data_IF_109124814704
#
_entry.id   IF_109124814704
#
_cell.length_a   1.000
_cell.length_b   1.000
_cell.length_c   1.000
_cell.angle_alpha   90.00
_cell.angle_beta   90.00
_cell.angle_gamma   90.00
#
_symmetry.space_group_name_H-M   'P 1'
#
loop_
_entity.id
_entity.type
_entity.pdbx_description
1 polymer ?
#
# COMPACT_ATOMS: atom_id res chain seq x y z
N UNK A 1 66.57 26.54 21.34
CA UNK A 1 66.52 24.96 20.71
C UNK A 1 65.50 24.71 22.29
N UNK A 2 65.59 24.89 23.28
CA UNK A 2 64.89 24.88 24.72
C UNK A 2 63.33 25.49 24.68
N UNK A 3 63.24 26.19 23.82
CA UNK A 3 61.61 26.65 23.76
C UNK A 3 60.50 26.21 22.58
N UNK A 4 61.84 25.30 21.53
CA UNK A 4 61.00 24.99 20.33
C UNK A 4 60.37 23.47 20.62
N UNK A 5 61.16 22.76 22.01
CA UNK A 5 60.55 21.64 22.21
C UNK A 5 59.38 21.76 22.92
N UNK A 6 59.32 22.77 23.93
CA UNK A 6 58.34 22.90 24.83
C UNK A 6 56.89 23.44 23.94
N UNK A 7 56.91 24.49 23.24
CA UNK A 7 55.38 24.59 21.94
C UNK A 7 55.78 23.46 21.45
N UNK A 8 56.17 22.37 20.86
CA UNK A 8 55.68 20.75 20.24
C UNK A 8 55.15 20.05 21.29
N UNK A 9 55.49 20.05 22.37
CA UNK A 9 54.88 19.60 23.25
C UNK A 9 53.32 19.74 23.96
N UNK A 10 53.26 21.43 23.92
CA UNK A 10 51.99 21.82 23.95
C UNK A 10 51.08 21.84 23.03
N UNK A 11 51.75 21.43 22.05
CA UNK A 11 50.77 21.15 20.81
C UNK A 11 50.33 19.83 20.08
N UNK A 12 50.73 19.01 20.93
CA UNK A 12 51.01 17.88 21.37
C UNK A 12 49.47 17.20 21.88
N UNK A 13 49.23 17.81 23.01
CA UNK A 13 48.17 18.01 24.34
C UNK A 13 46.64 18.27 23.63
N UNK A 14 46.88 19.41 22.66
CA UNK A 14 45.51 19.93 22.12
C UNK A 14 44.73 18.80 21.26
N UNK A 15 45.56 17.75 20.46
CA UNK A 15 45.25 17.19 19.55
C UNK A 15 44.23 15.83 20.40
N UNK A 16 44.32 15.73 21.59
CA UNK A 16 43.75 14.65 22.92
C UNK A 16 42.50 15.21 22.63
N UNK A 17 41.49 16.21 22.63
CA UNK A 17 40.50 16.48 22.63
C UNK A 17 39.49 15.10 21.98
N UNK A 18 39.50 14.05 21.75
CA UNK A 18 38.70 12.57 21.28
C UNK A 18 37.34 13.93 21.99
N UNK A 19 36.84 13.47 20.43
CA UNK A 19 35.46 13.43 20.01
C UNK A 19 34.62 11.98 21.31
N UNK A 20 33.74 12.75 22.28
CA UNK A 20 33.29 11.80 23.22
C UNK A 20 32.25 11.36 22.05
N UNK A 21 32.09 10.39 21.77
CA UNK A 21 31.66 9.26 21.43
C UNK A 21 29.63 8.83 22.36
N UNK A 22 29.27 10.08 21.91
CA UNK A 22 27.69 10.00 22.48
C UNK A 22 26.88 8.32 22.13
N UNK A 23 26.97 8.00 22.86
CA UNK A 23 26.57 6.31 22.91
C UNK A 23 24.53 6.66 23.06
N UNK A 24 23.83 6.79 21.98
CA UNK A 24 22.52 6.82 22.20
C UNK A 24 22.18 5.76 22.89
N UNK A 25 21.85 6.27 24.25
CA UNK A 25 20.85 5.26 24.87
C UNK A 25 19.49 4.19 24.65
N UNK A 26 19.46 3.84 23.57
CA UNK A 26 18.18 3.02 23.20
C UNK A 26 16.90 3.12 24.36
N UNK A 27 15.78 3.64 24.19
CA UNK A 27 14.88 3.27 25.04
C UNK A 27 14.06 1.61 25.01
N UNK A 28 13.82 1.46 26.36
CA UNK A 28 13.47 -0.42 26.33
C UNK A 28 12.27 -0.60 24.84
N UNK A 29 12.69 -1.79 24.62
CA UNK A 29 11.35 -1.95 23.62
C UNK A 29 10.29 -1.83 23.81
N UNK A 30 9.09 -2.22 22.89
CA UNK A 30 7.57 -2.54 23.45
C UNK A 30 7.43 -3.61 24.00
N UNK A 31 6.76 -3.80 24.98
CA UNK A 31 6.18 -4.87 25.66
C UNK A 31 5.29 -5.20 24.95
N UNK A 32 4.83 -7.06 25.03
CA UNK A 32 3.48 -7.40 24.47
C UNK A 32 2.31 -6.88 24.86
N UNK A 33 2.14 -6.12 25.99
CA UNK A 33 1.08 -5.30 25.94
C UNK A 33 1.19 -3.79 25.22
N UNK A 34 1.92 -3.46 25.00
CA UNK A 34 2.48 -2.30 23.69
C UNK A 34 2.14 -2.88 22.59
N UNK A 35 1.83 -3.80 21.88
CA UNK A 35 1.68 -4.16 20.86
C UNK A 35 0.28 -4.63 20.51
N UNK A 36 -0.77 -4.94 21.62
CA UNK A 36 -1.96 -5.76 21.81
C UNK A 36 -2.88 -4.49 21.37
N UNK A 37 -4.04 -4.98 20.69
CA UNK A 37 -4.79 -4.60 20.23
C UNK A 37 -6.74 -4.45 20.48
N UNK A 38 -7.04 -4.00 19.96
CA UNK A 38 -8.99 -4.54 20.17
C UNK A 38 -9.42 -3.81 18.17
N UNK A 39 -10.72 -4.83 18.05
CA UNK A 39 -11.04 -4.40 17.11
C UNK A 39 -12.88 -4.84 17.34
N UNK A 40 -13.83 -3.80 16.64
CA UNK A 40 -15.16 -4.02 16.59
C UNK A 40 -15.43 -3.63 14.76
N UNK A 41 -16.77 -4.23 14.05
CA UNK A 41 -17.41 -3.65 13.33
C UNK A 41 -17.96 -1.93 13.76
N UNK A 42 -18.18 -1.49 12.68
CA UNK A 42 -18.59 -0.25 12.82
C UNK A 42 -20.07 -0.05 13.35
N UNK A 43 -20.46 0.60 13.82
CA UNK A 43 -21.93 0.82 13.99
C UNK A 43 -22.83 1.41 12.18
N UNK A 44 -22.24 1.56 11.00
CA UNK A 44 -22.75 1.75 10.00
C UNK A 44 -22.72 0.62 8.88
N UNK A 45 -21.83 -0.59 8.63
CA UNK A 45 -21.14 -1.11 8.19
C UNK A 45 -20.29 -2.65 9.08
N UNK A 46 -20.63 -3.84 8.90
CA UNK A 46 -20.43 -5.13 9.83
C UNK A 46 -18.87 -5.37 8.69
N UNK A 47 -18.78 -4.84 7.42
CA UNK A 47 -17.48 -5.28 6.80
C UNK A 47 -16.36 -4.30 6.93
N UNK A 48 -16.93 -3.11 7.60
CA UNK A 48 -16.13 -2.27 7.88
C UNK A 48 -15.38 -2.24 9.57
N UNK A 49 -14.02 -2.45 9.49
CA UNK A 49 -13.74 -2.64 11.14
C UNK A 49 -12.76 -1.90 11.53
N UNK A 50 -13.10 -1.22 12.85
CA UNK A 50 -12.48 -0.13 13.63
C UNK A 50 -11.50 -0.87 13.98
N UNK A 51 -9.80 -0.64 14.45
CA UNK A 51 -9.07 -1.20 15.31
C UNK A 51 -7.97 0.46 16.12
N UNK A 52 -8.19 -0.53 17.38
CA UNK A 52 -7.56 -0.05 17.90
C UNK A 52 -6.38 -0.01 18.76
N UNK A 53 -5.22 0.41 19.28
CA UNK A 53 -3.96 -0.11 19.60
C UNK A 53 -3.93 0.21 20.85
N UNK A 54 -3.43 -0.65 21.95
CA UNK A 54 -3.11 -0.34 22.98
C UNK A 54 -2.35 1.04 23.81
N UNK A 55 -1.22 0.75 22.26
CA UNK A 55 -0.76 2.03 23.28
C UNK A 55 -0.34 3.27 22.13
N UNK A 56 -1.20 4.27 22.58
CA UNK A 56 -1.30 5.64 21.22
C UNK A 56 0.40 6.00 21.49
N UNK A 57 1.34 6.35 22.49
CA UNK A 57 2.39 6.65 22.00
C UNK A 57 3.85 5.48 21.52
N UNK A 58 2.92 4.62 20.50
CA UNK A 58 3.98 4.20 19.18
C UNK A 58 3.70 4.07 18.52
N UNK A 59 4.05 4.22 17.20
CA UNK A 59 4.13 4.50 15.97
C UNK A 59 3.67 2.94 15.88
N UNK A 60 2.36 3.17 15.13
CA UNK A 60 1.44 1.73 14.93
C UNK A 60 1.42 1.51 14.17
N UNK A 61 1.85 0.49 13.13
CA UNK A 61 1.63 0.15 11.62
C UNK A 61 0.81 -0.91 11.37
N UNK A 62 -0.23 -1.30 10.74
CA UNK A 62 -1.34 -2.43 10.66
C UNK A 62 -0.77 -2.74 9.05
N UNK A 63 -0.80 -4.15 9.23
CA UNK A 63 -1.41 -5.25 7.96
C UNK A 63 -3.14 -5.62 8.27
N UNK A 64 -3.49 -5.03 7.72
CA UNK A 64 -4.88 -6.14 7.72
C UNK A 64 -5.34 -7.24 7.32
N UNK A 65 -4.17 -7.96 6.84
CA UNK A 65 -4.44 -9.39 6.18
C UNK A 65 -5.11 -8.98 4.35
N UNK A 66 -5.44 -8.07 4.08
CA UNK A 66 -6.49 -8.30 3.23
C UNK A 66 -5.83 -7.18 2.03
N UNK A 67 -4.74 -6.97 1.82
CA UNK A 67 -3.81 -6.59 0.91
C UNK A 67 -3.18 -4.85 1.18
N UNK A 68 -4.43 -4.67 2.22
CA UNK A 68 -4.11 -2.85 2.76
C UNK A 68 -3.19 -3.12 3.85
N UNK A 69 -2.89 -1.97 4.16
CA UNK A 69 -2.04 -0.92 5.44
C UNK A 69 -2.58 -0.07 5.97
N UNK A 70 -2.02 0.55 7.20
CA UNK A 70 -2.58 1.60 7.94
C UNK A 70 -1.63 2.03 8.93
N UNK A 71 -1.28 3.06 9.22
CA UNK A 71 -0.64 3.60 10.81
C UNK A 71 -1.57 4.62 11.67
N UNK A 72 -1.71 4.31 12.67
CA UNK A 72 -1.70 5.50 13.36
C UNK A 72 -2.88 3.93 14.65
N UNK A 73 -3.27 5.30 15.72
CA UNK A 73 -3.61 4.12 16.97
C UNK A 73 -5.29 3.82 16.60
N UNK A 74 -6.04 4.78 15.81
CA UNK A 74 -7.24 4.19 15.70
C UNK A 74 -7.01 4.23 14.06
N UNK A 75 -7.45 3.35 13.39
CA UNK A 75 -7.88 2.99 11.90
C UNK A 75 -8.92 2.67 11.84
N UNK A 76 -9.46 2.21 10.15
CA UNK A 76 -10.35 1.64 9.80
C UNK A 76 -10.04 0.82 8.56
N UNK A 77 -10.68 -0.60 8.93
CA UNK A 77 -10.12 -1.36 6.96
C UNK A 77 -11.21 -1.85 6.84
N UNK A 78 -11.36 -1.76 5.07
CA UNK A 78 -12.44 -2.58 4.77
C UNK A 78 -12.30 -4.21 4.17
N UNK A 79 -13.55 -4.92 4.53
CA UNK A 79 -13.69 -5.83 3.73
C UNK A 79 -14.81 -6.36 2.89
N UNK A 80 -14.56 -6.06 1.64
CA UNK A 80 -15.80 -6.25 0.70
C UNK A 80 -16.46 -8.10 0.76
N UNK A 81 -15.10 -8.54 1.61
CA UNK A 81 -15.52 -9.80 0.97
C UNK A 81 -15.23 -10.42 2.08
N UNK A 82 -16.84 -11.60 2.54
CA UNK A 82 -16.55 -12.73 3.46
C UNK A 82 -15.17 -13.84 3.78
N UNK A 83 -14.81 -13.93 4.68
CA UNK A 83 -13.46 -14.67 4.62
C UNK A 83 -12.71 -14.50 6.09
N UNK A 84 -11.87 -15.12 6.63
CA UNK A 84 -10.80 -14.93 7.71
C UNK A 84 -9.72 -14.46 7.50
N UNK A 85 -9.27 -13.68 8.11
CA UNK A 85 -8.36 -12.09 8.01
C UNK A 85 -7.15 -12.21 9.24
N UNK A 86 -5.72 -12.28 8.97
CA UNK A 86 -4.88 -12.08 10.02
C UNK A 86 -4.42 -10.92 9.98
N UNK A 87 -5.02 -10.37 10.78
CA UNK A 87 -4.56 -8.50 11.19
C UNK A 87 -3.44 -8.52 12.12
N UNK A 88 -2.71 -7.50 12.05
CA UNK A 88 -1.17 -7.81 12.40
C UNK A 88 -0.84 -6.19 12.63
N UNK A 89 -0.47 -6.16 14.25
CA UNK A 89 -0.43 -4.90 14.02
C UNK A 89 1.27 -5.05 14.69
N UNK A 90 2.11 -3.59 14.49
CA UNK A 90 3.90 -3.93 14.66
C UNK A 90 3.55 -2.16 15.33
N UNK A 91 4.00 -2.19 16.91
CA UNK A 91 4.29 -1.34 17.64
C UNK A 91 5.90 -0.93 17.86
N UNK A 92 6.80 0.28 17.60
CA UNK A 92 7.80 0.68 17.57
C UNK A 92 7.96 2.21 18.16
N UNK A 93 8.98 1.94 19.00
CA UNK A 93 9.60 2.99 19.89
C UNK A 93 10.83 3.06 19.93
N UNK A 94 11.89 4.01 20.54
CA UNK A 94 13.04 3.92 19.80
C UNK A 94 14.24 2.92 20.42
N UNK A 95 13.35 1.82 21.14
CA UNK A 95 14.15 1.04 21.78
C UNK A 95 13.67 -0.25 20.80
N UNK A 96 13.07 -0.36 19.91
CA UNK A 96 12.94 -1.52 19.06
C UNK A 96 11.00 -1.00 18.61
N UNK A 97 11.01 -2.74 18.22
CA UNK A 97 9.73 -3.40 17.76
C UNK A 97 9.16 -4.26 18.57
N UNK A 98 7.55 -4.39 18.53
CA UNK A 98 6.86 -5.61 18.68
C UNK A 98 5.56 -5.77 18.17
N UNK A 99 5.01 -7.24 17.47
CA UNK A 99 4.03 -7.30 16.77
C UNK A 99 3.12 -8.36 17.35
N UNK A 100 1.88 -7.89 17.47
CA UNK A 100 0.80 -9.06 17.68
C UNK A 100 0.11 -9.05 16.31
N UNK A 101 -0.45 -10.49 16.18
CA UNK A 101 -1.80 -10.84 15.54
C UNK A 101 -2.92 -11.40 15.82
N UNK A 102 -4.01 -10.90 15.11
CA UNK A 102 -5.63 -11.32 15.72
C UNK A 102 -6.09 -11.93 14.42
N UNK A 103 -6.84 -12.90 14.23
CA UNK A 103 -7.65 -13.69 13.37
C UNK A 103 -9.07 -12.75 13.52
N UNK A 104 -9.74 -12.23 12.61
CA UNK A 104 -11.29 -11.63 11.97
C UNK A 104 -11.62 -12.68 11.26
N UNK A 105 -13.23 -12.42 11.66
CA UNK A 105 -14.26 -13.13 10.60
C UNK A 105 -15.29 -12.13 9.93
N UNK A 106 -14.88 -12.01 8.55
CA UNK A 106 -16.05 -11.39 7.96
C UNK A 106 -17.05 -12.21 7.66
N UNK A 107 -18.47 -12.03 8.26
CA UNK A 107 -19.12 -13.24 7.69
C UNK A 107 -20.22 -13.38 6.45
N UNK A 108 -20.30 -12.03 5.68
CA UNK A 108 -20.77 -11.55 4.35
C UNK A 108 -19.62 -10.99 3.83
N UNK A 109 -20.32 -11.09 2.30
CA UNK A 109 -19.51 -10.22 1.31
C UNK A 109 -20.74 -9.16 0.88
N UNK A 110 -20.10 -8.07 1.09
CA UNK A 110 -20.49 -6.77 0.64
C UNK A 110 -19.76 -5.92 -0.41
N UNK A 111 -20.04 -5.95 -1.76
CA UNK A 111 -19.46 -5.81 -2.86
C UNK A 111 -19.84 -3.81 -2.88
N UNK A 112 -20.95 -3.53 -2.33
CA UNK A 112 -21.03 -2.12 -2.08
C UNK A 112 -19.54 -1.35 -1.89
N UNK A 113 -19.12 -1.98 -1.51
CA UNK A 113 -17.84 -1.09 -0.62
C UNK A 113 -16.79 -0.88 -1.58
N UNK A 114 -17.21 -1.50 -2.70
CA UNK A 114 -16.12 -1.58 -4.19
C UNK A 114 -16.65 -0.40 -5.08
N UNK A 115 -17.97 0.24 -4.70
CA UNK A 115 -18.48 0.81 -5.43
C UNK A 115 -17.76 2.55 -5.99
N UNK A 116 -17.36 2.53 -7.07
CA UNK A 116 -16.34 2.77 -7.51
C UNK A 116 -16.16 3.53 -9.07
N UNK A 117 -16.43 4.36 -9.63
CA UNK A 117 -16.62 4.54 -11.14
C UNK A 117 -15.98 3.68 -11.92
N UNK A 118 -14.73 3.46 -11.61
CA UNK A 118 -13.66 2.52 -12.81
C UNK A 118 -13.74 1.62 -12.48
N UNK A 119 -14.23 0.90 -11.14
CA UNK A 119 -14.73 -0.51 -11.04
C UNK A 119 -16.09 -1.01 -11.75
N UNK A 120 -16.52 0.38 -11.73
CA UNK A 120 -18.15 -0.18 -12.50
C UNK A 120 -18.01 0.22 -13.93
N UNK A 121 -17.25 0.53 -14.17
CA UNK A 121 -17.19 0.82 -16.08
C UNK A 121 -15.80 -0.25 -16.15
N UNK A 122 -15.18 -0.78 -15.41
CA UNK A 122 -14.62 -1.82 -15.39
C UNK A 122 -15.15 -3.55 -15.39
N UNK A 123 -16.16 -3.38 -14.97
CA UNK A 123 -16.88 -4.87 -13.95
C UNK A 123 -18.22 -4.78 -14.06
N UNK A 124 -19.15 -3.37 -14.82
CA UNK A 124 -20.07 -3.70 -14.54
C UNK A 124 -20.61 -3.21 -12.88
N UNK A 125 -20.07 -3.27 -12.38
CA UNK A 125 -20.15 -2.69 -10.68
C UNK A 125 -21.26 -3.64 -9.82
N UNK A 126 -21.36 -3.39 -8.54
CA UNK A 126 -21.52 -4.21 -7.69
C UNK A 126 -23.40 -4.16 -7.95
N UNK A 127 -23.85 -3.07 -8.04
CA UNK A 127 -25.32 -3.28 -9.00
C UNK A 127 -25.53 -3.65 -10.05
N UNK A 128 -24.62 -3.72 -11.00
CA UNK A 128 -24.71 -4.62 -12.29
C UNK A 128 -24.11 -6.18 -11.60
N UNK A 129 -23.74 -6.46 -13.42
CA UNK A 129 -23.37 -8.28 -13.17
C UNK A 129 -22.68 -8.70 -12.41
N UNK A 130 -21.77 -7.61 -11.72
CA UNK A 130 -19.95 -7.60 -11.39
C UNK A 130 -18.93 -8.51 -12.37
N UNK A 131 -19.65 -8.38 -13.14
CA UNK A 131 -18.21 -8.74 -14.44
C UNK A 131 -18.52 -8.10 -15.95
N UNK A 132 -18.12 -7.91 -16.32
CA UNK A 132 -17.73 -7.51 -17.50
C UNK A 132 -16.52 -7.74 -18.59
N UNK A 133 -16.83 -8.94 -20.02
CA UNK A 133 -15.56 -9.12 -20.77
C UNK A 133 -15.70 -8.08 -21.60
N UNK A 134 -14.06 -7.78 -21.88
CA UNK A 134 -13.60 -6.81 -22.60
C UNK A 134 -13.04 -7.07 -24.18
N UNK A 135 -12.86 -6.85 -25.25
CA UNK A 135 -12.35 -7.69 -26.30
C UNK A 135 -12.11 -6.08 -26.99
N UNK A 136 -10.70 -6.50 -27.85
CA UNK A 136 -10.79 -5.61 -28.74
C UNK A 136 -11.45 -5.02 -30.03
N UNK A 137 -12.26 -4.38 -29.99
CA UNK A 137 -12.73 -3.92 -31.47
C UNK A 137 -11.58 -3.88 -32.60
N UNK A 138 -11.75 -4.51 -33.54
CA UNK A 138 -10.84 -4.45 -34.96
C UNK A 138 -11.79 -3.64 -35.92
N UNK A 139 -12.98 -3.38 -35.70
CA UNK A 139 -13.53 -2.14 -36.74
C UNK A 139 -13.38 -0.89 -36.24
N UNK A 140 -12.56 -0.55 -34.99
CA UNK A 140 -12.58 0.98 -34.62
C UNK A 140 -11.14 1.30 -35.21
N UNK A 141 -10.78 2.55 -35.76
CA UNK A 141 -9.79 3.36 -35.63
C UNK A 141 -9.41 3.74 -34.40
N UNK A 142 -7.54 3.32 -34.20
CA UNK A 142 -7.00 3.47 -33.26
C UNK A 142 -7.10 2.27 -31.93
N UNK A 143 -7.73 1.36 -32.66
CA UNK A 143 -7.98 0.00 -31.68
C UNK A 143 -6.67 -0.71 -31.03
N UNK A 144 -5.24 -0.26 -32.13
CA UNK A 144 -3.71 -0.13 -31.71
C UNK A 144 -3.11 1.00 -31.68
N UNK A 145 -1.80 1.53 -31.14
CA UNK A 145 -1.31 2.56 -31.48
C UNK A 145 0.10 2.94 -30.80
N UNK A 146 0.80 3.58 -31.47
CA UNK A 146 2.17 3.72 -30.60
C UNK A 146 2.16 5.54 -30.02
N UNK A 147 2.54 5.60 -29.46
CA UNK A 147 3.05 6.66 -28.93
C UNK A 147 3.62 7.12 -27.62
N UNK A 148 4.24 8.46 -27.35
CA UNK A 148 4.66 8.69 -26.14
C UNK A 148 4.46 8.38 -24.95
N UNK A 149 5.00 7.85 -23.33
CA UNK A 149 4.79 7.90 -22.09
C UNK A 149 5.78 8.63 -21.70
N UNK A 150 4.37 9.73 -20.45
CA UNK A 150 3.14 9.37 -20.55
C UNK A 150 2.45 10.03 -21.94
N UNK A 151 1.30 9.79 -21.52
CA UNK A 151 0.31 10.35 -21.99
C UNK A 151 0.30 11.38 -23.00
N UNK A 152 0.50 11.83 -24.34
CA UNK A 152 0.70 12.88 -24.83
C UNK A 152 -0.08 14.06 -24.17
N UNK A 153 -0.76 15.53 -23.91
CA UNK A 153 -1.32 16.53 -23.63
C UNK A 153 -2.68 16.28 -25.11
N UNK A 154 -2.32 15.71 -25.87
CA UNK A 154 -3.34 15.60 -27.31
C UNK A 154 -4.64 14.75 -26.62
N UNK A 155 -4.36 13.72 -25.64
CA UNK A 155 -5.46 12.64 -25.32
C UNK A 155 -4.83 11.36 -25.61
N UNK A 156 -6.06 10.39 -25.61
CA UNK A 156 -5.37 9.55 -26.31
C UNK A 156 -5.45 8.92 -27.17
N UNK A 157 -4.82 9.40 -28.12
CA UNK A 157 -4.58 9.21 -29.37
C UNK A 157 -3.05 8.74 -29.64
N UNK A 158 -2.86 8.24 -30.27
CA UNK A 158 -1.34 7.63 -30.16
C UNK A 158 -0.78 8.43 -31.35
N UNK A 159 0.10 8.80 -31.09
CA UNK A 159 0.29 10.14 -31.93
C UNK A 159 1.77 9.81 -33.01
N UNK A 160 1.85 8.39 -32.75
CA UNK A 160 3.49 8.27 -34.00
C UNK A 160 2.83 6.80 -34.98
N UNK A 161 1.98 6.06 -34.44
CA UNK A 161 1.49 5.05 -35.17
C UNK A 161 0.07 4.71 -34.91
N UNK A 162 -1.43 4.74 -35.12
CA UNK A 162 -2.46 4.77 -35.32
C UNK A 162 -3.11 3.31 -36.08
N UNK A 163 -3.57 2.10 -36.02
CA UNK A 163 -4.38 1.51 -36.75
C UNK A 163 -5.75 1.80 -37.20
N UNK A 164 -5.53 1.57 -38.62
CA UNK A 164 -6.96 1.74 -39.39
C UNK A 164 -7.42 -0.08 -39.26
N UNK A 165 -8.88 0.38 -39.17
CA UNK A 165 -10.00 -0.68 -39.16
C UNK A 165 -9.34 -1.97 -39.75
N UNK A 166 -8.90 -3.24 -38.88
CA UNK A 166 -8.86 -4.65 -39.36
C UNK A 166 -7.03 -4.41 -39.79
N UNK A 167 -6.49 -3.49 -39.72
CA UNK A 167 -5.12 -3.56 -39.90
C UNK A 167 -4.17 -4.60 -39.61
N UNK A 168 -4.76 -5.26 -38.80
CA UNK A 168 -3.17 -5.96 -37.85
C UNK A 168 -4.58 -7.74 -38.57
N UNK A 169 -4.99 -8.37 -39.63
CA UNK A 169 -5.81 -9.22 -40.22
C UNK A 169 -4.88 -11.18 -39.29
N UNK A 170 -6.18 -11.34 -38.95
CA UNK A 170 -4.99 -12.68 -38.22
C UNK A 170 -4.21 -12.32 -37.07
N UNK A 171 -4.21 -11.29 -36.10
CA UNK A 171 -4.01 -10.91 -35.04
C UNK A 171 -4.29 -11.97 -33.71
N UNK A 172 -3.93 -12.31 -33.24
CA UNK A 172 -4.67 -13.49 -32.15
C UNK A 172 -5.20 -12.67 -31.06
N UNK A 173 -4.53 -11.07 -30.89
CA UNK A 173 -5.56 -10.05 -30.11
C UNK A 173 -6.64 -10.19 -30.52
N UNK A 174 -7.15 -10.12 -31.57
CA UNK A 174 -8.82 -10.28 -31.52
C UNK A 174 -9.83 -10.81 -31.19
N UNK A 175 -9.25 -12.03 -31.20
CA UNK A 175 -9.88 -12.68 -30.70
C UNK A 175 -9.72 -13.33 -28.83
N UNK A 176 -8.97 -12.65 -28.48
CA UNK A 176 -8.94 -12.43 -26.87
C UNK A 176 -9.94 -11.96 -26.33
N UNK A 177 -10.05 -12.38 -25.16
CA UNK A 177 -11.31 -11.83 -24.48
C UNK A 177 -10.74 -11.64 -22.78
N UNK A 178 -11.00 -10.70 -22.43
CA UNK A 178 -10.11 -10.36 -21.10
C UNK A 178 -11.93 -10.00 -19.61
N UNK A 179 -11.69 -11.16 -19.40
CA UNK A 179 -13.34 -10.78 -18.26
C UNK A 179 -12.68 -10.28 -17.08
N UNK A 180 -13.36 -9.03 -16.30
CA UNK A 180 -13.01 -8.61 -15.11
C UNK A 180 -14.16 -8.59 -14.53
N UNK A 181 -14.00 -9.19 -12.68
CA UNK A 181 -15.03 -9.68 -12.02
C UNK A 181 -14.93 -8.44 -10.48
N UNK A 182 -15.55 -7.79 -10.42
CA UNK A 182 -15.92 -7.67 -8.95
C UNK A 182 -15.06 -7.57 -7.89
N UNK A 183 -15.45 -8.91 -7.76
CA UNK A 183 -14.70 -10.41 -6.13
C UNK A 183 -13.78 -10.36 -6.06
N UNK A 184 -13.17 -10.28 -7.73
CA UNK A 184 -11.71 -11.47 -7.75
C UNK A 184 -10.18 -10.55 -7.47
N UNK A 185 -11.02 -9.38 -7.11
CA UNK A 185 -9.56 -8.19 -6.38
C UNK A 185 -8.75 -9.02 -5.42
N UNK A 186 -7.69 -9.22 -5.65
CA UNK A 186 -6.32 -9.66 -4.83
C UNK A 186 -5.11 -9.25 -4.98
#
# INVERSE_FOLDING_TARGET
>A
MKYLALSLLAIGILSLSSCKKENPQLGDPPSDADAMFSHAPTDTNDNIIEFTAANPTMVNIWDFGNGLKGEGTNVHAIYPNAGTYTVTLNAFNKGGSKSSSQEIVIDQTDLSLLDNPYYNALTGGASGSGYRTWYIDSNETGHFGVGPDPISPLGNVPEWWSAGPNDKPGCGLYDDRYTFHLNEFK
#
